data_IF_221087102221
#
_entry.id   IF_221087102221
#
_cell.length_a   1.000
_cell.length_b   1.000
_cell.length_c   1.000
_cell.angle_alpha   90.00
_cell.angle_beta   90.00
_cell.angle_gamma   90.00
#
_symmetry.space_group_name_H-M   'P 1'
#
loop_
_entity.id
_entity.type
_entity.pdbx_description
1 polymer ?
#
# COMPACT_ATOMS: atom_id res chain seq x y z
N UNK A 1 -18.40 -11.69 -34.86
CA UNK A 1 -16.94 -10.96 -35.10
C UNK A 1 -16.61 -9.76 -34.06
N UNK A 2 -15.97 -10.24 -33.21
CA UNK A 2 -14.72 -10.60 -32.51
C UNK A 2 -14.31 -8.82 -32.19
N UNK A 3 -14.24 -8.48 -30.91
CA UNK A 3 -13.16 -9.00 -29.81
C UNK A 3 -13.90 -8.17 -28.56
N UNK A 4 -14.30 -9.09 -27.47
CA UNK A 4 -14.14 -8.70 -26.33
C UNK A 4 -12.86 -9.14 -25.88
N UNK A 5 -11.56 -9.00 -25.69
CA UNK A 5 -10.53 -9.34 -25.30
C UNK A 5 -10.09 -8.87 -24.19
N UNK A 6 -9.86 -10.08 -22.78
CA UNK A 6 -8.85 -10.09 -22.14
C UNK A 6 -9.31 -8.95 -21.33
N UNK A 7 -10.35 -9.23 -19.90
CA UNK A 7 -10.17 -8.61 -19.00
C UNK A 7 -9.45 -10.66 -17.86
N UNK A 8 -8.07 -11.26 -18.24
CA UNK A 8 -7.33 -11.93 -17.77
C UNK A 8 -7.53 -11.47 -16.54
N UNK A 9 -8.18 -11.73 -15.51
CA UNK A 9 -7.25 -11.81 -14.06
C UNK A 9 -6.28 -12.18 -13.91
N UNK A 10 -5.65 -11.03 -13.71
CA UNK A 10 -4.01 -12.06 -12.89
C UNK A 10 -4.19 -12.29 -11.76
N UNK A 11 -4.31 -13.82 -11.96
CA UNK A 11 -4.65 -14.15 -10.43
C UNK A 11 -2.88 -14.34 -10.77
N UNK A 12 -2.06 -13.73 -9.95
CA UNK A 12 -0.68 -13.78 -9.34
C UNK A 12 -0.64 -15.29 -8.35
N UNK A 13 -0.01 -16.24 -9.16
CA UNK A 13 0.06 -17.31 -8.95
C UNK A 13 1.16 -17.22 -7.07
N UNK A 14 0.20 -17.38 -6.04
CA UNK A 14 1.14 -17.46 -5.06
C UNK A 14 2.43 -18.24 -5.60
N UNK A 15 3.88 -17.46 -5.11
CA UNK A 15 4.93 -17.87 -4.51
C UNK A 15 5.09 -19.43 -3.69
N UNK A 16 5.99 -20.35 -3.96
CA UNK A 16 6.38 -21.52 -3.07
C UNK A 16 6.22 -20.94 -2.03
N UNK A 17 6.51 -19.90 -1.56
CA UNK A 17 7.14 -19.58 -0.45
C UNK A 17 5.76 -19.09 0.64
N UNK A 18 4.90 -18.56 -0.29
CA UNK A 18 3.77 -17.74 -0.41
C UNK A 18 2.60 -19.03 0.34
N UNK A 19 3.05 -19.79 -0.53
CA UNK A 19 2.00 -21.16 -0.42
C UNK A 19 2.35 -22.15 0.73
N UNK A 20 3.63 -22.30 1.11
CA UNK A 20 3.87 -22.78 2.33
C UNK A 20 3.37 -22.44 3.67
N UNK A 21 3.88 -20.42 3.34
CA UNK A 21 3.50 -19.70 5.11
C UNK A 21 1.71 -20.17 4.93
N UNK A 22 0.78 -20.13 3.75
CA UNK A 22 -0.43 -20.24 4.13
C UNK A 22 -1.02 -20.94 4.70
N UNK A 23 -0.14 -22.82 4.40
CA UNK A 23 -0.04 -23.91 4.60
C UNK A 23 -0.36 -24.07 6.16
N UNK A 24 1.04 -23.38 6.60
CA UNK A 24 1.38 -23.05 8.08
C UNK A 24 0.47 -22.29 8.87
N UNK A 25 -0.11 -21.36 8.16
CA UNK A 25 -1.52 -20.45 8.83
C UNK A 25 -2.40 -21.25 9.16
N UNK A 26 -2.22 -22.13 8.27
CA UNK A 26 -4.10 -23.04 7.85
C UNK A 26 -4.12 -23.76 9.05
N UNK A 27 -2.45 -24.70 9.01
CA UNK A 27 -2.77 -25.71 10.03
C UNK A 27 -2.59 -25.40 11.53
N UNK A 28 -2.12 -24.48 11.70
CA UNK A 28 -2.11 -23.00 13.07
C UNK A 28 -3.37 -23.30 13.46
N UNK A 29 -4.52 -22.42 12.87
CA UNK A 29 -5.81 -21.95 12.90
C UNK A 29 -6.89 -23.32 13.04
N UNK A 30 -6.50 -24.04 12.38
CA UNK A 30 -7.22 -25.67 12.70
C UNK A 30 -7.04 -26.18 13.66
N UNK A 31 -5.46 -26.11 14.28
CA UNK A 31 -5.02 -26.25 15.98
C UNK A 31 -5.24 -25.26 16.87
N UNK A 32 -5.51 -24.40 16.39
CA UNK A 32 -5.43 -22.82 18.00
C UNK A 32 -6.18 -23.44 19.11
N UNK A 33 -5.90 -24.00 19.53
CA UNK A 33 -6.43 -24.02 21.42
C UNK A 33 -6.81 -22.53 21.83
N UNK A 34 -8.47 -22.45 22.30
CA UNK A 34 -8.55 -21.40 23.04
C UNK A 34 -7.42 -20.96 24.18
N UNK A 35 -6.87 -20.25 24.46
CA UNK A 35 -6.19 -20.15 25.98
C UNK A 35 -7.62 -20.45 27.19
N UNK A 36 -6.89 -20.90 28.07
CA UNK A 36 -8.35 -21.63 29.11
C UNK A 36 -9.08 -21.08 30.01
N UNK A 37 -7.87 -19.61 29.71
CA UNK A 37 -8.94 -18.67 30.28
C UNK A 37 -9.94 -17.57 29.88
N UNK A 38 -10.22 -17.74 28.06
CA UNK A 38 -10.42 -16.68 27.59
C UNK A 38 -11.56 -16.52 27.46
N UNK A 39 -12.02 -15.67 27.68
CA UNK A 39 -13.63 -14.63 27.78
C UNK A 39 -14.17 -14.78 26.72
N UNK A 40 -14.86 -15.45 25.89
CA UNK A 40 -15.75 -15.65 25.03
C UNK A 40 -17.12 -15.02 24.97
N UNK A 41 -17.19 -13.91 24.51
CA UNK A 41 -18.68 -13.02 24.70
C UNK A 41 -19.36 -13.06 23.10
N UNK A 42 -20.73 -13.32 23.25
CA UNK A 42 -21.29 -12.91 21.97
C UNK A 42 -21.40 -11.03 21.83
N UNK A 43 -21.11 -11.03 20.95
CA UNK A 43 -21.61 -9.39 19.91
C UNK A 43 -23.28 -8.95 20.26
N UNK A 44 -23.27 -7.67 21.07
CA UNK A 44 -24.61 -7.63 21.58
C UNK A 44 -24.75 -6.46 19.87
N UNK A 45 -24.16 -6.24 18.75
CA UNK A 45 -24.66 -5.70 17.85
C UNK A 45 -23.39 -5.94 16.67
N UNK A 46 -23.70 -5.07 15.64
CA UNK A 46 -22.58 -4.97 14.90
C UNK A 46 -21.64 -3.54 15.41
N UNK A 47 -20.21 -3.58 15.22
CA UNK A 47 -19.12 -2.90 15.84
C UNK A 47 -18.50 -3.45 17.32
N UNK A 48 -19.68 -4.15 18.26
CA UNK A 48 -19.32 -4.61 19.12
C UNK A 48 -17.55 -5.21 19.34
N UNK A 49 -17.31 -5.86 18.56
CA UNK A 49 -16.00 -6.48 18.45
C UNK A 49 -14.77 -5.25 18.31
N UNK A 50 -14.91 -4.58 17.64
CA UNK A 50 -14.25 -3.55 17.15
C UNK A 50 -14.33 -2.51 18.47
N UNK A 51 -15.03 -2.07 18.92
CA UNK A 51 -15.14 -1.42 20.12
C UNK A 51 -14.42 -1.79 21.57
N UNK A 52 -14.49 -3.21 21.81
CA UNK A 52 -13.76 -3.97 22.32
C UNK A 52 -12.36 -4.12 22.33
N UNK A 53 -11.93 -3.81 21.18
CA UNK A 53 -10.71 -3.99 20.17
C UNK A 53 -10.12 -2.41 20.60
N UNK A 54 -10.62 -1.23 20.65
CA UNK A 54 -10.25 -0.23 20.81
C UNK A 54 -10.43 0.28 22.38
N UNK A 55 -11.28 -0.42 23.12
CA UNK A 55 -10.93 -0.17 24.79
C UNK A 55 -9.69 -0.78 24.88
N UNK A 56 -9.33 -2.23 24.46
CA UNK A 56 -7.85 -3.01 24.92
C UNK A 56 -6.50 -2.68 23.82
N UNK A 57 -6.72 -1.83 22.69
CA UNK A 57 -5.49 -1.02 22.33
C UNK A 57 -5.60 0.81 22.63
N UNK A 58 -6.82 0.95 23.45
CA UNK A 58 -6.64 2.20 23.20
C UNK A 58 -6.87 3.57 22.52
N UNK A 59 -6.97 3.08 21.17
CA UNK A 59 -7.22 4.62 20.18
C UNK A 59 -8.00 3.34 18.90
N UNK A 60 -8.60 3.92 18.44
CA UNK A 60 -9.13 3.52 16.68
C UNK A 60 -7.91 3.47 15.89
N UNK A 61 -7.01 4.17 15.96
CA UNK A 61 -5.97 4.13 15.11
C UNK A 61 -5.22 2.41 15.65
N UNK A 62 -5.32 2.27 16.64
CA UNK A 62 -3.88 1.14 17.32
C UNK A 62 -4.46 0.16 16.38
N UNK A 63 -6.24 -0.02 16.64
CA UNK A 63 -6.84 -1.09 16.19
C UNK A 63 -6.69 -1.24 14.45
N UNK A 64 -6.73 0.04 13.91
CA UNK A 64 -6.57 0.03 12.56
C UNK A 64 -5.17 -0.84 11.83
N UNK A 65 -4.49 -0.14 13.02
CA UNK A 65 -2.70 -0.86 12.83
C UNK A 65 -2.54 -2.11 12.83
N UNK A 66 -3.00 -3.02 13.97
CA UNK A 66 -3.46 -4.24 14.40
C UNK A 66 -4.40 -5.31 13.70
N UNK A 67 -5.35 -4.68 13.59
CA UNK A 67 -6.07 -5.98 12.51
C UNK A 67 -6.26 -5.09 11.33
N UNK A 68 -6.55 -4.02 10.57
CA UNK A 68 -6.55 -3.30 9.64
C UNK A 68 -5.67 -3.42 8.30
N UNK A 69 -5.79 -3.65 7.15
CA UNK A 69 -4.87 -3.90 5.94
C UNK A 69 -4.69 -2.36 6.08
N UNK A 70 -3.49 -1.87 5.48
CA UNK A 70 -3.44 -1.01 5.42
C UNK A 70 -3.91 -0.15 3.73
N UNK A 71 -4.69 1.26 4.68
CA UNK A 71 -5.47 1.71 3.67
C UNK A 71 -4.73 2.28 2.46
N UNK A 72 -5.23 1.75 1.16
CA UNK A 72 -4.24 2.08 -0.65
C UNK A 72 -4.94 3.31 -0.44
N UNK A 73 -5.93 4.03 0.45
CA UNK A 73 -6.29 5.52 -0.06
C UNK A 73 -5.38 6.26 0.65
N UNK A 74 -4.63 5.69 1.19
CA UNK A 74 -3.25 7.32 2.04
C UNK A 74 -2.56 7.54 0.60
N UNK A 75 -2.64 8.78 0.30
CA UNK A 75 -1.72 9.44 -0.65
C UNK A 75 -0.43 9.77 0.44
N UNK A 76 0.72 9.65 -0.65
CA UNK A 76 1.78 9.51 -0.21
C UNK A 76 1.95 10.61 0.59
N UNK A 77 3.69 10.86 1.67
CA UNK A 77 3.83 11.88 2.39
C UNK A 77 3.68 13.31 1.58
N UNK A 78 4.58 13.00 0.65
CA UNK A 78 4.37 14.11 -0.43
C UNK A 78 3.19 14.41 -1.47
N UNK A 79 2.58 15.54 -1.76
CA UNK A 79 1.47 16.16 -2.52
C UNK A 79 2.02 15.71 -4.31
N UNK A 80 1.61 15.17 -4.99
CA UNK A 80 1.72 14.84 -6.53
C UNK A 80 1.35 16.15 -7.14
N UNK A 81 2.10 16.58 -8.28
CA UNK A 81 1.64 17.53 -9.65
C UNK A 81 2.16 16.97 -10.33
N UNK A 82 1.12 17.13 -11.65
CA UNK A 82 1.11 16.74 -12.83
C UNK A 82 1.36 17.70 -13.75
N UNK A 83 2.17 17.82 -14.62
CA UNK A 83 2.38 18.57 -15.37
C UNK A 83 2.68 18.77 -17.12
N UNK A 84 2.33 19.24 -18.25
CA UNK A 84 3.02 19.16 -19.61
C UNK A 84 4.03 19.61 -20.12
N UNK A 85 4.69 18.43 -20.18
CA UNK A 85 5.93 18.97 -20.87
C UNK A 85 6.04 19.07 -22.44
N UNK A 86 6.80 20.17 -23.12
CA UNK A 86 7.09 20.05 -24.44
C UNK A 86 7.89 18.88 -24.91
N UNK A 87 7.68 18.09 -25.97
CA UNK A 87 8.25 16.98 -26.11
C UNK A 87 9.60 17.02 -26.20
N UNK A 88 10.38 17.72 -26.85
CA UNK A 88 11.78 18.24 -26.59
C UNK A 88 12.46 17.88 -24.87
N UNK A 89 11.36 18.33 -24.45
CA UNK A 89 12.15 18.75 -23.15
C UNK A 89 11.78 17.86 -22.35
N UNK A 90 10.73 16.74 -22.80
CA UNK A 90 10.45 15.26 -22.52
C UNK A 90 11.62 14.59 -22.40
N UNK A 91 12.13 14.54 -23.89
CA UNK A 91 13.55 13.96 -23.89
C UNK A 91 14.41 13.94 -23.62
N UNK A 92 15.16 15.32 -23.00
CA UNK A 92 16.09 15.52 -22.50
C UNK A 92 16.18 15.40 -21.23
N UNK A 93 14.57 15.15 -20.73
CA UNK A 93 14.42 14.73 -18.96
C UNK A 93 14.84 13.25 -19.28
N UNK A 94 14.28 12.49 -20.00
CA UNK A 94 14.48 10.84 -20.00
C UNK A 94 16.27 10.41 -20.24
N UNK A 95 16.73 11.73 -21.30
CA UNK A 95 18.52 11.06 -21.56
C UNK A 95 19.28 11.49 -20.67
N UNK A 96 18.61 12.73 -19.75
CA UNK A 96 19.63 12.80 -18.65
C UNK A 96 19.64 12.12 -17.46
N UNK A 97 18.11 11.68 -17.06
CA UNK A 97 17.48 10.22 -16.95
C UNK A 97 18.41 9.17 -16.75
N UNK A 98 18.39 8.34 -17.68
CA UNK A 98 19.42 7.60 -18.17
C UNK A 98 20.96 7.64 -18.16
N UNK A 99 21.48 9.02 -18.64
CA UNK A 99 23.11 9.16 -18.15
C UNK A 99 23.27 9.18 -16.67
N UNK A 100 22.75 9.95 -15.76
CA UNK A 100 22.96 10.12 -14.47
C UNK A 100 22.44 8.79 -13.79
N UNK A 101 21.47 7.81 -14.36
CA UNK A 101 21.03 6.86 -13.68
C UNK A 101 20.31 6.87 -11.94
N UNK A 102 19.70 8.55 -12.79
CA UNK A 102 18.57 9.24 -11.40
C UNK A 102 17.04 9.07 -12.08
N UNK A 103 16.14 9.29 -11.52
CA UNK A 103 14.23 8.59 -11.34
C UNK A 103 14.40 10.54 -11.98
N UNK A 104 13.44 10.57 -13.39
CA UNK A 104 13.56 12.12 -13.86
C UNK A 104 12.67 12.59 -12.56
N UNK A 105 12.07 12.15 -11.58
CA UNK A 105 11.14 13.24 -10.72
C UNK A 105 12.69 13.53 -8.91
N UNK A 106 13.39 12.83 -9.10
CA UNK A 106 15.03 13.66 -8.32
C UNK A 106 15.44 15.24 -9.65
N UNK A 107 15.53 14.68 -10.68
CA UNK A 107 16.25 15.77 -11.29
C UNK A 107 15.13 16.99 -11.80
N UNK A 108 13.54 16.95 -12.03
CA UNK A 108 13.09 17.60 -11.65
C UNK A 108 12.92 18.54 -10.12
N UNK A 109 12.59 17.95 -9.63
CA UNK A 109 13.09 18.20 -7.66
C UNK A 109 13.94 19.10 -7.83
N UNK A 110 15.62 18.67 -8.03
CA UNK A 110 16.73 19.51 -7.54
C UNK A 110 16.50 21.00 -9.09
N UNK A 111 16.12 20.75 -10.24
CA UNK A 111 16.23 22.22 -10.88
C UNK A 111 14.99 22.84 -10.55
N UNK A 112 14.03 22.12 -9.50
CA UNK A 112 12.78 23.50 -9.39
C UNK A 112 13.56 24.16 -8.19
N UNK A 113 14.07 23.63 -7.39
CA UNK A 113 15.15 23.73 -6.13
C UNK A 113 16.02 25.02 -6.51
N UNK A 114 16.72 24.50 -7.43
CA UNK A 114 17.69 25.85 -7.60
C UNK A 114 17.19 26.69 -8.54
N UNK A 115 15.67 26.52 -9.38
CA UNK A 115 15.38 27.79 -10.38
C UNK A 115 14.64 28.82 -8.83
N UNK A 116 13.97 28.07 -8.15
CA UNK A 116 13.22 28.88 -7.27
C UNK A 116 14.80 29.86 -5.92
N UNK A 117 15.76 29.17 -5.98
CA UNK A 117 16.54 29.60 -5.22
C UNK A 117 17.43 30.36 -5.64
N UNK A 118 17.41 30.90 -7.18
CA UNK A 118 17.85 31.70 -7.62
C UNK A 118 17.41 32.93 -8.26
N UNK A 119 16.02 33.04 -8.27
CA UNK A 119 14.40 33.50 -8.46
C UNK A 119 14.19 34.52 -7.12
N UNK A 120 15.13 33.94 -5.83
CA UNK A 120 14.63 34.80 -4.52
C UNK A 120 15.98 35.76 -4.52
#
# INVERSE_FOLDING_TARGET
MSTKKAMESNEAELSPQEQEHYEELAAWAETADIAPNARITKAEGPEAGRSLLEAALGSPEAVRRAVGKPSLSKEGISPTRSIRLPKELDAQLVARSESEHRKPSEIVRDALREYLGRAS
#
